data_IF_511310772143
#
_entry.id   IF_511310772143
#
_cell.length_a   1.000
_cell.length_b   1.000
_cell.length_c   1.000
_cell.angle_alpha   90.00
_cell.angle_beta   90.00
_cell.angle_gamma   90.00
#
_symmetry.space_group_name_H-M   'P 1'
#
loop_
_entity.id
_entity.type
_entity.pdbx_description
1 polymer ?
#
# COMPACT_ATOMS: atom_id res chain seq x y z
N UNK A 1 -13.43 31.17 -19.60
CA UNK A 1 -12.41 29.86 -18.81
C UNK A 1 -12.83 30.49 -17.22
N UNK A 2 -13.87 30.35 -16.12
CA UNK A 2 -13.23 30.78 -14.83
C UNK A 2 -12.55 30.10 -13.91
N UNK A 3 -12.20 31.11 -12.87
CA UNK A 3 -10.78 30.84 -11.50
C UNK A 3 -11.05 28.94 -11.08
N UNK A 4 -11.90 28.58 -10.76
CA UNK A 4 -12.56 27.36 -10.77
C UNK A 4 -11.85 26.30 -11.61
N UNK A 5 -12.54 26.22 -13.14
CA UNK A 5 -11.80 25.66 -14.07
C UNK A 5 -10.61 25.70 -13.99
N UNK A 6 -9.66 26.70 -14.23
CA UNK A 6 -8.45 27.01 -14.24
C UNK A 6 -7.51 26.12 -13.01
N UNK A 7 -7.86 26.16 -11.81
CA UNK A 7 -7.62 25.58 -10.36
C UNK A 7 -7.56 24.02 -10.77
N UNK A 8 -8.38 23.90 -10.68
CA UNK A 8 -9.05 22.08 -11.30
C UNK A 8 -8.19 21.85 -12.40
N UNK A 9 -7.89 22.23 -13.71
CA UNK A 9 -6.97 22.05 -14.68
C UNK A 9 -6.15 21.50 -14.03
N UNK A 10 -5.71 22.81 -13.26
CA UNK A 10 -3.71 22.54 -12.73
C UNK A 10 -3.64 21.62 -12.14
N UNK A 11 -4.89 21.32 -11.01
CA UNK A 11 -4.44 20.44 -9.83
C UNK A 11 -4.79 18.98 -10.81
N UNK A 12 -6.04 18.88 -11.88
CA UNK A 12 -5.68 17.36 -12.57
C UNK A 12 -4.09 16.93 -13.55
N UNK A 13 -3.76 18.05 -14.13
CA UNK A 13 -2.39 17.87 -14.55
C UNK A 13 -0.76 17.68 -13.52
N UNK A 14 -1.36 18.05 -12.29
CA UNK A 14 0.05 17.81 -11.59
C UNK A 14 -0.39 16.29 -11.21
N UNK A 15 -1.45 15.65 -10.70
CA UNK A 15 -2.01 14.33 -10.41
C UNK A 15 -1.55 13.04 -11.72
N UNK A 16 -2.26 13.40 -13.22
CA UNK A 16 -1.88 13.21 -14.05
C UNK A 16 -0.54 12.64 -14.43
N UNK A 17 0.60 14.04 -14.04
CA UNK A 17 1.64 13.93 -14.56
C UNK A 17 2.50 13.32 -13.37
N UNK A 18 1.97 13.04 -12.22
CA UNK A 18 2.98 12.66 -10.72
C UNK A 18 3.45 11.46 -11.29
N UNK A 19 4.75 10.94 -10.90
CA UNK A 19 5.22 9.81 -11.08
C UNK A 19 5.03 8.30 -10.42
N UNK A 20 4.28 8.71 -9.30
CA UNK A 20 3.41 7.39 -8.97
C UNK A 20 2.01 7.12 -9.68
N UNK A 21 1.84 7.74 -10.37
CA UNK A 21 0.06 7.94 -11.53
C UNK A 21 0.70 7.21 -13.03
N UNK A 22 2.32 7.64 -13.16
CA UNK A 22 2.71 7.19 -14.18
C UNK A 22 3.82 5.67 -14.21
N UNK A 23 3.26 5.16 -12.90
CA UNK A 23 4.25 4.03 -12.70
C UNK A 23 3.31 2.52 -12.75
N UNK A 24 3.89 2.04 -13.99
CA UNK A 24 3.14 0.72 -14.56
C UNK A 24 3.93 -0.44 -14.31
N UNK A 25 4.92 -0.39 -13.72
CA UNK A 25 5.74 -1.73 -13.52
C UNK A 25 4.57 -1.83 -11.32
N UNK A 26 4.91 -3.70 -11.37
CA UNK A 26 4.77 -4.31 -10.06
C UNK A 26 5.76 -3.46 -8.92
N UNK A 27 5.22 -2.76 -8.08
CA UNK A 27 5.92 -2.22 -6.84
C UNK A 27 5.91 -3.45 -5.46
N UNK A 28 6.54 -2.76 -4.25
CA UNK A 28 6.54 -4.01 -3.36
C UNK A 28 5.22 -3.62 -2.78
N UNK A 29 4.25 -2.47 -2.91
CA UNK A 29 3.25 -1.87 -2.21
C UNK A 29 1.81 -2.70 -2.69
N UNK A 30 2.37 -3.55 -3.87
CA UNK A 30 1.28 -4.55 -4.74
C UNK A 30 1.57 -5.59 -4.45
N UNK A 31 2.65 -6.23 -3.84
CA UNK A 31 2.84 -7.94 -3.96
C UNK A 31 2.41 -8.55 -3.06
N UNK A 32 1.76 -7.63 -1.73
CA UNK A 32 0.82 -8.31 -0.77
C UNK A 32 -0.21 -8.37 -0.85
N UNK A 33 -0.91 -8.29 -1.82
CA UNK A 33 -2.31 -7.88 -2.34
C UNK A 33 -2.70 -9.39 -2.71
N UNK A 34 -3.60 -9.53 -1.73
CA UNK A 34 -4.53 -11.05 -1.10
C UNK A 34 -4.87 -11.58 -2.73
N UNK A 35 -5.59 -10.79 -3.68
CA UNK A 35 -5.60 -11.08 -5.31
C UNK A 35 -4.85 -11.13 -6.27
N UNK A 36 -4.68 -12.80 -6.23
CA UNK A 36 -3.71 -13.28 -7.61
C UNK A 36 -3.33 -12.69 -8.81
N UNK A 37 -4.89 -12.63 -9.18
CA UNK A 37 -5.72 -11.62 -10.75
C UNK A 37 -4.75 -10.23 -10.52
N UNK A 38 -5.35 -9.40 -9.51
CA UNK A 38 -4.92 -8.32 -9.48
C UNK A 38 -3.29 -8.19 -9.91
N UNK A 39 -2.56 -8.99 -9.43
CA UNK A 39 -1.48 -9.08 -9.31
C UNK A 39 -0.96 -9.55 -11.04
N UNK A 40 -1.74 -10.44 -11.23
CA UNK A 40 -1.52 -11.25 -12.95
C UNK A 40 -1.80 -9.85 -14.03
N UNK A 41 -3.06 -8.90 -13.77
CA UNK A 41 -2.77 -8.25 -14.75
C UNK A 41 -2.28 -6.97 -14.77
N UNK A 42 -1.46 -6.61 -13.64
CA UNK A 42 -0.38 -5.73 -13.33
C UNK A 42 0.78 -5.83 -13.76
N UNK A 43 1.38 -7.42 -13.91
CA UNK A 43 2.52 -8.18 -14.75
C UNK A 43 2.49 -8.24 -16.10
N UNK A 44 0.99 -8.07 -16.85
CA UNK A 44 0.67 -8.35 -17.91
C UNK A 44 0.80 -6.98 -18.49
N UNK A 45 0.70 -6.09 -17.95
CA UNK A 45 0.78 -4.56 -18.15
C UNK A 45 -0.39 -4.19 -18.47
N UNK A 46 -1.41 -5.15 -18.25
CA UNK A 46 -3.04 -4.53 -18.58
C UNK A 46 -3.10 -3.31 -18.43
N UNK A 47 -3.94 -2.11 -19.10
CA UNK A 47 -3.91 -0.57 -18.51
C UNK A 47 -5.68 -1.12 -17.62
N UNK A 48 -4.97 0.26 -17.04
CA UNK A 48 -5.93 0.02 -15.66
C UNK A 48 -7.54 1.05 -16.26
N UNK A 49 -8.46 0.45 -15.77
CA UNK A 49 -9.77 1.09 -16.05
C UNK A 49 -9.79 2.88 -15.33
N UNK A 50 -10.39 3.46 -16.65
CA UNK A 50 -10.20 5.05 -15.86
C UNK A 50 -10.82 5.33 -14.61
N UNK A 51 -9.73 6.11 -13.82
CA UNK A 51 -10.11 6.16 -12.34
C UNK A 51 -10.44 8.37 -12.17
N UNK A 52 -11.24 8.74 -11.37
CA UNK A 52 -11.54 9.88 -11.49
C UNK A 52 -10.79 10.45 -10.98
N UNK A 53 -10.48 11.76 -10.15
CA UNK A 53 -9.42 12.49 -10.20
C UNK A 53 -9.20 11.48 -8.38
N UNK A 54 -7.97 11.38 -8.65
CA UNK A 54 -7.14 10.52 -7.42
C UNK A 54 -6.75 11.35 -6.47
N UNK A 55 -7.80 12.09 -5.60
CA UNK A 55 -7.41 13.16 -4.35
C UNK A 55 -7.21 12.12 -3.32
N UNK A 56 -7.38 11.50 -2.83
CA UNK A 56 -7.14 10.55 -1.90
C UNK A 56 -5.82 10.09 -1.94
N UNK A 57 -5.27 9.37 -3.37
CA UNK A 57 -4.07 9.12 -2.97
C UNK A 57 -3.08 10.71 -3.03
N UNK A 58 -3.26 11.47 -3.26
CA UNK A 58 -2.59 13.04 -3.48
C UNK A 58 -2.77 13.39 -2.21
N UNK A 59 -3.80 13.62 -1.03
CA UNK A 59 -3.58 13.96 -0.11
C UNK A 59 -2.43 12.82 1.01
N UNK A 60 -1.96 11.87 0.62
CA UNK A 60 -1.50 11.03 1.17
C UNK A 60 -0.14 11.13 0.75
N UNK A 61 0.34 11.66 -0.52
CA UNK A 61 1.72 12.02 -1.16
C UNK A 61 2.37 13.40 -0.88
N UNK A 62 1.24 14.07 -0.16
CA UNK A 62 1.60 15.37 0.40
C UNK A 62 1.70 14.79 1.63
N UNK A 63 1.57 14.33 2.38
CA UNK A 63 1.43 13.80 4.23
C UNK A 63 2.66 13.76 3.89
N UNK A 64 3.07 12.30 3.08
CA UNK A 64 4.61 11.60 3.11
C UNK A 64 5.55 12.40 2.60
N UNK A 65 5.70 13.75 1.86
CA UNK A 65 6.32 14.19 1.38
C UNK A 65 6.67 15.15 2.67
N UNK A 66 5.77 15.92 3.35
CA UNK A 66 6.09 16.62 4.77
C UNK A 66 6.15 15.74 5.82
N UNK A 67 6.21 14.72 5.94
CA UNK A 67 6.67 14.19 7.05
C UNK A 67 8.78 13.77 6.81
N UNK A 68 8.86 13.62 4.98
CA UNK A 68 9.48 13.40 4.85
C UNK A 68 10.78 14.63 5.08
N UNK A 69 9.98 16.00 4.97
CA UNK A 69 10.70 17.07 5.72
C UNK A 69 10.97 17.38 6.68
N UNK A 70 9.74 16.74 8.02
CA UNK A 70 9.92 16.56 8.89
C UNK A 70 11.18 15.51 9.71
N UNK A 71 11.64 15.01 9.13
CA UNK A 71 12.44 14.20 9.52
C UNK A 71 14.02 14.48 8.98
N UNK A 72 13.81 15.10 7.84
CA UNK A 72 15.43 16.21 7.74
C UNK A 72 15.19 16.73 8.31
N UNK A 73 14.29 17.97 8.52
CA UNK A 73 14.30 19.15 9.60
C UNK A 73 15.09 18.48 11.03
N UNK A 74 14.73 17.54 11.26
CA UNK A 74 15.21 16.75 13.17
C UNK A 74 16.68 16.40 12.75
N UNK A 75 17.32 15.58 11.24
CA UNK A 75 18.14 15.18 11.13
C UNK A 75 19.87 16.70 10.79
N UNK A 76 19.07 18.20 10.38
CA UNK A 76 19.48 18.90 10.33
C UNK A 76 19.95 19.69 12.05
N UNK A 77 19.01 19.55 12.78
CA UNK A 77 18.84 20.35 14.16
C UNK A 77 20.27 19.25 14.92
N UNK A 78 20.10 18.00 14.39
CA UNK A 78 21.16 16.85 15.08
C UNK A 78 22.76 17.56 14.27
N UNK A 79 22.97 17.50 13.27
CA UNK A 79 23.84 18.01 12.45
C UNK A 79 24.37 19.51 13.09
N UNK A 80 23.41 20.40 13.37
CA UNK A 80 23.19 21.87 13.81
C UNK A 80 24.09 21.45 15.65
N UNK A 81 23.87 20.62 16.62
CA UNK A 81 23.64 20.34 17.60
C UNK A 81 25.63 19.44 17.64
N UNK A 82 25.54 18.68 16.86
CA UNK A 82 27.13 18.56 16.54
C UNK A 82 28.08 18.79 16.30
N UNK A 83 28.07 20.13 15.87
CA UNK A 83 28.80 21.37 15.47
C UNK A 83 28.81 21.04 14.27
N UNK A 84 28.00 20.44 13.15
CA UNK A 84 28.49 20.17 12.16
C UNK A 84 29.58 19.14 11.49
N UNK A 85 29.41 18.52 13.20
CA UNK A 85 30.33 17.10 13.07
C UNK A 85 30.44 15.70 12.61
N UNK A 86 29.25 16.20 12.33
CA UNK A 86 28.41 14.44 12.03
C UNK A 86 28.20 14.03 10.52
N UNK A 87 28.72 12.59 10.36
CA UNK A 87 28.53 11.94 9.17
C UNK A 87 27.14 11.27 8.94
N UNK A 88 27.00 11.10 7.44
CA UNK A 88 25.55 10.82 7.17
C UNK A 88 24.86 9.44 8.10
N UNK A 89 26.33 8.63 8.10
CA UNK A 89 26.07 7.43 8.98
C UNK A 89 25.19 7.52 10.45
N UNK A 90 25.31 8.21 11.08
CA UNK A 90 24.95 9.18 12.41
C UNK A 90 23.97 9.51 12.41
N UNK A 91 23.45 10.26 11.57
CA UNK A 91 21.83 10.62 11.78
C UNK A 91 20.80 9.71 11.72
N UNK A 92 20.21 9.96 12.98
CA UNK A 92 19.09 9.51 13.38
C UNK A 92 18.08 8.49 12.06
N UNK A 93 17.79 9.52 11.50
CA UNK A 93 16.48 9.49 10.34
C UNK A 93 16.96 9.12 8.50
N UNK A 94 16.52 8.13 7.88
CA UNK A 94 16.73 7.92 6.50
C UNK A 94 15.71 7.80 5.70
N UNK A 95 15.37 9.04 5.06
CA UNK A 95 13.90 9.13 4.53
C UNK A 95 14.10 8.59 3.31
N UNK A 96 13.20 8.19 2.75
CA UNK A 96 12.67 8.18 0.91
C UNK A 96 13.55 6.77 0.29
N UNK A 97 14.27 6.02 0.81
CA UNK A 97 15.43 5.25 0.73
C UNK A 97 14.97 4.05 -0.12
N UNK A 98 15.46 3.81 -1.77
CA UNK A 98 15.00 3.29 -2.85
C UNK A 98 16.07 2.24 -2.66
N UNK A 99 15.18 1.46 -2.55
CA UNK A 99 15.76 -0.49 -2.33
C UNK A 99 15.16 -1.05 -3.48
N UNK A 100 16.13 -2.24 -3.64
CA UNK A 100 15.45 -3.46 -4.42
C UNK A 100 14.95 -4.66 -3.64
N UNK A 101 13.37 -4.94 -4.08
CA UNK A 101 12.92 -5.84 -2.82
C UNK A 101 13.08 -7.79 -3.70
N UNK A 102 13.76 -7.44 -5.05
CA UNK A 102 13.89 -8.74 -5.02
C UNK A 102 13.86 -8.13 -6.65
N UNK A 103 13.37 -9.40 -8.09
CA UNK A 103 13.95 -9.67 -9.55
C UNK A 103 12.37 -10.02 -9.96
N UNK A 104 11.97 -9.90 -10.99
CA UNK A 104 10.87 -10.59 -12.07
C UNK A 104 11.75 -11.69 -12.58
N UNK A 105 11.60 -12.70 -13.10
CA UNK A 105 12.05 -13.62 -13.95
C UNK A 105 12.93 -13.66 -15.12
N UNK A 106 12.56 -12.37 -15.73
CA UNK A 106 13.23 -11.35 -16.73
C UNK A 106 14.79 -10.55 -16.35
N UNK A 107 15.00 -10.72 -14.86
CA UNK A 107 16.17 -9.57 -14.29
C UNK A 107 15.53 -8.25 -14.14
N UNK A 108 14.03 -8.25 -14.52
CA UNK A 108 13.63 -6.82 -14.19
C UNK A 108 13.80 -6.62 -12.43
N UNK A 109 14.20 -5.09 -11.87
CA UNK A 109 14.61 -5.21 -10.52
C UNK A 109 12.90 -4.59 -10.35
N UNK A 110 12.51 -5.12 -9.15
CA UNK A 110 11.32 -4.60 -8.28
C UNK A 110 11.82 -3.30 -7.53
N UNK A 111 11.72 -2.63 -7.84
CA UNK A 111 12.23 -1.47 -6.79
C UNK A 111 10.82 -1.03 -5.93
N UNK A 112 11.37 0.35 -4.84
CA UNK A 112 10.24 0.85 -4.12
C UNK A 112 11.24 1.89 -3.07
N UNK A 113 10.66 3.17 -3.14
CA UNK A 113 11.14 3.76 -1.91
C UNK A 113 10.54 3.13 -0.39
N UNK A 114 11.68 3.53 0.56
CA UNK A 114 10.71 3.01 1.87
C UNK A 114 10.75 4.42 2.66
N UNK A 115 9.61 4.83 3.18
CA UNK A 115 9.11 5.90 3.96
C UNK A 115 10.42 6.67 4.69
N UNK A 116 10.58 5.87 5.51
CA UNK A 116 11.68 5.89 6.89
C UNK A 116 12.11 5.17 7.56
N UNK A 117 13.39 4.89 7.92
CA UNK A 117 14.15 4.18 8.55
C UNK A 117 14.80 5.13 10.05
N UNK A 118 15.17 4.41 11.13
CA UNK A 118 14.98 5.19 12.68
C UNK A 118 16.58 4.23 12.96
N UNK A 119 17.36 4.45 12.67
CA UNK A 119 18.70 4.14 13.22
C UNK A 119 19.05 3.69 14.54
N UNK A 120 18.34 4.50 15.60
CA UNK A 120 18.41 4.09 16.92
C UNK A 120 17.74 3.01 17.28
N UNK A 121 16.79 2.38 16.55
CA UNK A 121 15.89 1.57 17.12
C UNK A 121 15.85 0.44 15.92
N UNK A 122 16.85 0.43 14.96
CA UNK A 122 16.80 -0.39 13.64
C UNK A 122 15.80 -0.41 13.13
N UNK A 123 14.41 0.07 13.02
CA UNK A 123 13.01 0.16 12.71
C UNK A 123 12.57 0.91 11.81
N UNK A 124 12.22 0.16 10.41
CA UNK A 124 11.93 0.38 9.24
C UNK A 124 10.07 0.65 9.52
N UNK A 125 9.88 1.47 9.20
CA UNK A 125 8.55 2.50 9.09
C UNK A 125 7.98 3.05 7.74
N UNK A 126 6.86 2.46 7.67
CA UNK A 126 5.97 2.64 6.29
C UNK A 126 4.75 3.44 6.78
N UNK A 127 4.05 4.93 6.21
CA UNK A 127 3.39 5.57 6.75
C UNK A 127 2.17 5.50 5.73
N UNK A 128 1.23 5.64 6.39
CA UNK A 128 0.01 5.30 5.97
C UNK A 128 -1.50 6.25 6.40
N UNK A 129 -1.77 6.94 5.36
CA UNK A 129 -2.71 8.00 5.66
C UNK A 129 -4.72 7.62 5.19
N UNK A 130 -4.95 7.23 6.20
CA UNK A 130 -6.20 6.49 6.06
C UNK A 130 -7.57 6.80 7.21
N UNK A 131 -8.74 6.80 5.67
CA UNK A 131 -10.03 6.93 6.77
C UNK A 131 -10.12 6.63 8.04
N UNK A 132 -11.32 7.51 8.65
CA UNK A 132 -11.89 6.81 9.94
C UNK A 132 -12.38 5.57 10.14
N UNK A 133 -12.77 4.98 9.05
CA UNK A 133 -13.22 3.80 8.82
C UNK A 133 -12.87 2.58 8.30
N UNK A 134 -11.26 2.93 7.68
CA UNK A 134 -10.51 1.84 7.15
C UNK A 134 -9.38 2.18 8.87
N UNK A 135 -8.93 3.29 9.38
CA UNK A 135 -8.38 3.22 10.80
C UNK A 135 -8.82 2.52 11.76
N UNK A 136 -10.23 2.50 11.48
CA UNK A 136 -10.90 1.51 12.62
C UNK A 136 -10.83 0.13 12.27
N UNK A 137 -10.89 0.04 11.12
CA UNK A 137 -10.41 -1.44 10.93
C UNK A 137 -9.12 -2.07 10.99
N UNK A 138 -8.39 -1.48 10.64
CA UNK A 138 -7.13 -2.01 11.01
C UNK A 138 -7.03 -1.78 12.51
N UNK A 139 -7.35 -0.97 13.53
CA UNK A 139 -7.21 -1.19 14.54
C UNK A 139 -7.64 -2.27 15.23
N UNK A 140 -8.73 -2.99 14.93
CA UNK A 140 -9.33 -4.13 15.31
C UNK A 140 -8.71 -5.45 14.77
N UNK A 141 -8.37 -5.32 13.73
CA UNK A 141 -7.92 -6.64 12.92
C UNK A 141 -6.27 -6.75 12.07
N UNK A 142 -5.82 -5.89 12.56
CA UNK A 142 -4.47 -5.50 12.15
C UNK A 142 -3.73 -5.07 10.60
N UNK A 143 -2.92 -4.68 10.23
CA UNK A 143 -2.31 -3.61 9.05
C UNK A 143 -3.20 -4.95 8.25
N UNK A 144 -3.26 -6.28 7.88
CA UNK A 144 -3.33 -7.01 6.50
C UNK A 144 -2.31 -7.53 6.03
N UNK A 145 -2.24 -8.46 4.90
CA UNK A 145 -1.39 -9.18 4.12
C UNK A 145 -0.69 -8.12 3.45
N UNK A 146 -1.37 -7.29 2.79
CA UNK A 146 -0.82 -6.39 1.83
C UNK A 146 0.48 -5.53 2.61
N UNK A 147 -0.12 -4.93 3.26
CA UNK A 147 0.92 -3.78 4.36
C UNK A 147 1.87 -4.27 4.79
N UNK A 148 1.48 -5.47 5.92
CA UNK A 148 2.32 -6.40 6.36
C UNK A 148 4.11 -6.72 5.53
N UNK A 149 3.47 -7.65 4.30
CA UNK A 149 4.35 -7.83 3.13
C UNK A 149 5.32 -6.81 2.82
N UNK A 150 4.73 -5.63 2.34
CA UNK A 150 5.26 -4.22 2.46
C UNK A 150 6.07 -3.62 3.03
N UNK A 151 6.20 -3.72 4.12
CA UNK A 151 6.76 -3.33 5.17
C UNK A 151 8.23 -4.14 5.27
N UNK A 152 8.07 -5.58 5.17
CA UNK A 152 8.69 -6.34 4.98
C UNK A 152 9.96 -6.64 3.87
N UNK A 153 8.80 -6.71 2.69
CA UNK A 153 9.77 -6.46 1.52
C UNK A 153 10.64 -5.45 2.00
N UNK A 154 10.23 -3.87 2.52
CA UNK A 154 11.40 -2.84 2.49
C UNK A 154 12.36 -2.87 3.38
N UNK A 155 12.28 -4.06 4.73
CA UNK A 155 12.98 -3.85 5.44
C UNK A 155 14.13 -4.98 5.59
N UNK A 156 13.73 -5.73 4.38
CA UNK A 156 15.02 -7.35 3.42
C UNK A 156 15.40 -6.05 2.26
N UNK A 157 15.04 -5.45 1.94
CA UNK A 157 16.00 -4.49 0.82
C UNK A 157 16.58 -3.35 1.64
N UNK A 158 16.24 -3.15 2.26
CA UNK A 158 17.35 -2.29 3.47
C UNK A 158 18.39 -3.32 4.41
N UNK A 159 18.28 -4.54 4.57
CA UNK A 159 19.45 -5.19 4.97
C UNK A 159 20.56 -5.95 3.47
N UNK A 160 19.64 -5.89 2.47
CA UNK A 160 20.39 -6.39 1.35
C UNK A 160 21.59 -4.77 0.79
N UNK A 161 21.28 -3.42 1.52
CA UNK A 161 21.92 -2.68 1.57
C UNK A 161 22.88 -2.26 2.89
N UNK A 162 23.17 -3.36 3.30
CA UNK A 162 24.16 -3.40 4.96
C UNK A 162 23.02 -2.83 6.06
N UNK A 163 21.85 -2.48 6.24
CA UNK A 163 21.48 -1.69 7.16
C UNK A 163 21.24 -2.65 8.22
N UNK A 164 20.97 -2.81 9.43
CA UNK A 164 20.70 -3.62 10.36
C UNK A 164 19.06 -3.10 10.45
N UNK A 165 18.23 -4.12 10.18
CA UNK A 165 17.05 -4.14 10.65
C UNK A 165 16.27 -5.16 11.64
N UNK A 166 15.82 -4.80 12.93
CA UNK A 166 15.49 -5.63 13.88
C UNK A 166 13.77 -5.72 13.73
N UNK A 167 13.44 -4.44 13.63
CA UNK A 167 12.12 -4.00 13.83
C UNK A 167 10.66 -3.43 12.32
N UNK A 168 9.87 -3.60 12.13
CA UNK A 168 8.76 -2.86 11.19
C UNK A 168 7.86 -2.61 11.90
N UNK A 169 7.51 -1.36 11.25
CA UNK A 169 6.85 -0.50 12.01
C UNK A 169 5.62 0.03 10.67
N UNK A 170 4.24 0.40 11.13
CA UNK A 170 3.04 1.27 10.51
C UNK A 170 2.89 1.97 11.19
N UNK A 171 2.63 3.50 10.47
CA UNK A 171 2.03 4.09 11.00
C UNK A 171 0.74 4.59 10.78
N UNK A 172 -0.41 4.20 10.78
CA UNK A 172 -1.74 4.49 10.20
C UNK A 172 -1.72 6.19 10.93
N UNK A 173 -1.91 6.89 9.73
CA UNK A 173 -2.37 8.20 10.14
C UNK A 173 -3.35 8.51 10.12
N UNK A 174 -4.16 9.58 10.91
CA UNK A 174 -5.72 10.31 10.52
C UNK A 174 -5.95 10.98 9.34
N UNK A 175 -6.48 10.32 8.08
CA UNK A 175 -6.69 11.62 7.51
C UNK A 175 -7.78 12.88 7.97
N UNK A 176 -8.21 12.52 8.72
CA UNK A 176 -9.16 13.50 9.96
C UNK A 176 -9.10 13.57 11.21
N UNK A 177 -8.91 14.43 11.75
CA UNK A 177 -8.88 14.70 13.40
C UNK A 177 -7.39 14.84 13.98
N UNK A 178 -7.28 14.12 15.12
CA UNK A 178 -5.75 14.50 16.12
C UNK A 178 -4.84 13.38 15.80
N UNK A 179 -3.47 13.97 15.71
CA UNK A 179 -2.26 12.87 15.85
C UNK A 179 -2.74 11.61 16.46
N UNK A 180 -3.02 12.11 17.79
CA UNK A 180 -3.56 10.92 18.85
C UNK A 180 -4.31 10.10 18.75
N UNK A 181 -5.23 10.41 17.92
CA UNK A 181 -6.48 9.04 16.73
C UNK A 181 -5.54 8.24 16.29
N UNK A 182 -4.80 8.06 15.51
CA UNK A 182 -3.64 7.22 15.14
C UNK A 182 -3.08 6.32 15.11
N UNK A 183 -2.47 5.26 14.99
CA UNK A 183 -2.42 4.11 15.55
C UNK A 183 -1.23 3.51 15.05
N UNK A 184 0.19 3.08 15.73
CA UNK A 184 1.23 2.47 15.89
C UNK A 184 1.16 0.87 15.99
N UNK A 185 1.31 -0.08 14.48
CA UNK A 185 1.90 -1.43 14.41
C UNK A 185 2.85 -1.70 14.86
N UNK A 186 3.57 -2.43 15.30
CA UNK A 186 5.19 -2.90 14.66
C UNK A 186 5.02 -4.31 15.57
N UNK A 187 6.26 -5.11 14.38
CA UNK A 187 6.36 -6.32 14.91
C UNK A 187 7.94 -6.24 14.93
N UNK A 188 8.42 -7.58 15.04
CA UNK A 188 10.17 -7.85 14.63
C UNK A 188 9.82 -8.27 13.18
N UNK A 189 11.21 -7.85 12.66
CA UNK A 189 11.38 -8.09 10.83
C UNK A 189 11.40 -9.54 10.91
N UNK A 190 10.80 -10.11 10.15
CA UNK A 190 10.64 -11.52 9.46
C UNK A 190 10.82 -11.29 7.97
N UNK A 191 12.25 -12.19 7.75
CA UNK A 191 12.60 -12.33 6.55
C UNK A 191 11.89 -13.37 5.84
N UNK A 192 11.30 -14.49 6.50
CA UNK A 192 10.02 -14.83 6.05
C UNK A 192 8.97 -14.59 5.53
N UNK A 193 8.29 -13.95 6.12
CA UNK A 193 7.41 -13.16 5.21
C UNK A 193 7.61 -12.57 4.17
N UNK A 194 8.89 -11.68 3.78
CA UNK A 194 9.42 -11.31 2.55
C UNK A 194 9.09 -12.08 1.32
N UNK A 195 10.34 -13.29 1.88
CA UNK A 195 10.45 -14.48 1.29
C UNK A 195 8.91 -15.50 0.49
N UNK A 196 8.24 -15.38 1.25
CA UNK A 196 6.98 -15.85 0.79
C UNK A 196 6.34 -15.18 0.02
N UNK A 197 6.39 -13.80 0.50
CA UNK A 197 5.43 -12.87 -0.71
C UNK A 197 6.03 -13.02 -2.44
N UNK A 198 7.84 -12.94 -2.16
CA UNK A 198 8.68 -13.08 -3.22
C UNK A 198 8.18 -14.18 -3.96
N UNK A 199 8.20 -15.39 -3.33
CA UNK A 199 7.67 -16.64 -3.98
C UNK A 199 6.73 -16.67 -4.54
N UNK A 200 5.13 -15.94 -3.94
CA UNK A 200 4.10 -16.14 -4.35
C UNK A 200 3.97 -15.11 -5.87
N UNK A 201 4.67 -13.93 -5.36
CA UNK A 201 5.05 -13.44 -7.10
C UNK A 201 5.57 -14.19 -8.16
N UNK A 202 6.54 -15.21 -7.35
CA UNK A 202 7.48 -15.39 -8.50
C UNK A 202 6.20 -16.45 -9.56
N UNK A 203 5.83 -17.17 -8.62
CA UNK A 203 4.56 -18.45 -8.99
C UNK A 203 3.47 -17.82 -9.65
N UNK A 204 2.70 -16.73 -9.22
CA UNK A 204 2.06 -15.70 -10.40
C UNK A 204 2.48 -15.76 -11.60
N UNK A 205 3.90 -15.15 -11.74
CA UNK A 205 4.51 -14.48 -13.08
C UNK A 205 5.03 -15.93 -13.59
N UNK A 206 4.88 -16.94 -13.28
CA UNK A 206 4.98 -18.12 -14.02
C UNK A 206 4.03 -18.85 -14.63
N UNK A 207 2.84 -18.39 -13.61
CA UNK A 207 1.10 -18.83 -14.67
C UNK A 207 1.09 -17.75 -15.36
N UNK A 208 0.96 -16.67 -15.47
CA UNK A 208 0.94 -15.37 -16.28
C UNK A 208 1.55 -15.78 -17.55
N UNK A 209 2.83 -15.91 -17.30
CA UNK A 209 3.58 -16.71 -18.51
C UNK A 209 3.65 -17.41 -19.08
N UNK A 210 2.95 -18.67 -18.79
CA UNK A 210 2.87 -19.75 -19.34
C UNK A 210 1.16 -19.97 -19.91
N UNK A 211 0.57 -19.05 -19.32
CA UNK A 211 -0.47 -18.89 -20.14
C UNK A 211 -1.20 -18.10 -20.70
N UNK A 212 -0.20 -16.58 -20.70
CA UNK A 212 -0.01 -15.32 -21.70
C UNK A 212 -1.70 -14.28 -20.79
N UNK A 213 -2.08 -15.73 -19.53
CA UNK A 213 -3.32 -14.26 -19.43
C UNK A 213 -3.04 -14.78 -17.74
N UNK A 214 -4.37 -13.99 -17.20
CA UNK A 214 -4.68 -14.64 -16.23
C UNK A 214 -5.80 -15.38 -15.55
N UNK A 215 -6.23 -16.67 -16.19
CA UNK A 215 -6.94 -17.63 -16.11
C UNK A 215 -6.36 -18.50 -15.40
N UNK A 216 -7.09 -18.97 -14.28
CA UNK A 216 -6.84 -20.03 -13.47
C UNK A 216 -5.79 -19.05 -12.15
N UNK A 217 -5.78 -18.25 -12.33
CA UNK A 217 -5.41 -17.45 -11.04
C UNK A 217 -6.50 -16.89 -10.10
N UNK A 218 -6.33 -17.59 -8.38
CA UNK A 218 -7.13 -16.89 -8.07
C UNK A 218 -7.67 -15.80 -7.86
N UNK A 219 -9.08 -15.11 -7.22
CA UNK A 219 -8.89 -14.03 -7.44
C UNK A 219 -9.37 -14.20 -5.53
N UNK A 220 -9.38 -13.12 -4.80
CA UNK A 220 -9.75 -12.58 -3.36
C UNK A 220 -10.43 -11.20 -3.49
N UNK A 221 -11.56 -11.25 -2.73
CA UNK A 221 -12.13 -9.54 -2.13
C UNK A 221 -11.04 -9.10 -1.50
N UNK A 222 -10.25 -8.07 -2.53
CA UNK A 222 -9.48 -7.07 -2.02
C UNK A 222 -9.85 -5.69 -2.41
N UNK A 223 -11.05 -6.12 -2.24
CA UNK A 223 -11.73 -4.85 -2.48
C UNK A 223 -12.04 -4.36 -3.58
N UNK A 224 -12.87 -4.90 -4.32
CA UNK A 224 -12.90 -5.40 -6.11
C UNK A 224 -13.86 -4.02 -6.35
N UNK A 225 -14.27 -3.54 -6.14
CA UNK A 225 -14.80 -2.18 -6.10
C UNK A 225 -13.97 -1.05 -6.76
N UNK A 226 -12.73 -0.97 -5.68
CA UNK A 226 -11.43 -0.20 -5.95
C UNK A 226 -10.49 -0.34 -6.79
N UNK A 227 -10.45 -1.75 -7.17
CA UNK A 227 -9.69 -2.98 -7.87
C UNK A 227 -9.63 -1.92 -9.65
N UNK A 228 -8.44 -1.33 -9.91
CA UNK A 228 -8.04 -1.07 -11.21
C UNK A 228 -8.55 -1.88 -12.74
N UNK A 229 -8.75 -2.91 -12.25
CA UNK A 229 -8.91 -4.35 -13.13
C UNK A 229 -10.40 -4.45 -12.96
N UNK A 230 -11.46 -4.00 -12.39
CA UNK A 230 -12.14 -4.80 -11.88
C UNK A 230 -13.62 -4.22 -13.37
N UNK A 231 -13.73 -4.70 -13.77
CA UNK A 231 -15.44 -4.85 -14.94
C UNK A 231 -16.46 -5.68 -14.47
N UNK A 232 -17.28 -5.37 -14.08
CA UNK A 232 -18.19 -5.90 -13.50
C UNK A 232 -19.16 -6.65 -14.75
N UNK A 233 -19.51 -7.93 -14.31
CA UNK A 233 -20.39 -8.42 -15.33
C UNK A 233 -19.45 -9.20 -16.22
N UNK A 234 -17.95 -8.66 -16.54
CA UNK A 234 -17.23 -9.28 -17.90
C UNK A 234 -17.12 -11.05 -17.48
N UNK A 235 -16.99 -10.98 -19.02
CA UNK A 235 -17.17 -13.00 -19.16
C UNK A 235 -15.97 -13.45 -20.01
N UNK A 236 -15.18 -12.17 -20.05
CA UNK A 236 -14.02 -11.70 -20.62
C UNK A 236 -12.84 -11.38 -19.69
N UNK A 237 -11.56 -12.35 -19.14
CA UNK A 237 -11.04 -12.05 -18.34
C UNK A 237 -9.87 -11.14 -19.16
N UNK A 238 -9.54 -11.08 -20.23
CA UNK A 238 -8.82 -10.40 -21.30
C UNK A 238 -9.27 -8.55 -21.16
N UNK A 239 -10.28 -8.90 -21.20
CA UNK A 239 -11.41 -7.66 -21.29
C UNK A 239 -11.05 -6.56 -19.35
N UNK A 240 -11.25 -7.53 -18.61
CA UNK A 240 -11.37 -7.15 -16.93
C UNK A 240 -11.87 -7.98 -16.27
N UNK A 241 -11.54 -8.29 -15.03
CA UNK A 241 -11.92 -9.11 -14.20
C UNK A 241 -13.86 -8.78 -13.30
N UNK A 242 -14.21 -9.42 -13.65
CA UNK A 242 -16.28 -9.38 -13.16
C UNK A 242 -15.74 -9.16 -11.05
N UNK A 243 -14.73 -8.92 -10.70
CA UNK A 243 -14.56 -9.66 -9.60
C UNK A 243 -14.96 -10.65 -8.81
N UNK A 244 -14.62 -10.75 -7.59
CA UNK A 244 -15.19 -12.01 -6.61
C UNK A 244 -16.88 -11.47 -6.17
N UNK A 245 -17.47 -12.44 -6.59
CA UNK A 245 -19.20 -12.48 -5.95
C UNK A 245 -19.04 -13.36 -4.47
N UNK A 246 -19.30 -12.40 -3.78
CA UNK A 246 -19.27 -12.26 -2.31
C UNK A 246 -19.70 -13.75 -2.01
N UNK A 247 -18.84 -14.45 -1.90
CA UNK A 247 -19.59 -15.92 -1.06
C UNK A 247 -20.26 -16.13 0.37
N UNK A 248 -21.54 -16.02 0.50
CA UNK A 248 -22.47 -15.54 1.30
C UNK A 248 -22.08 -15.90 2.96
N UNK A 249 -20.81 -16.68 2.91
CA UNK A 249 -20.46 -17.23 4.10
C UNK A 249 -19.40 -16.53 4.77
N UNK A 250 -19.15 -15.28 4.44
CA UNK A 250 -17.72 -14.68 5.23
C UNK A 250 -18.82 -12.65 5.53
N UNK A 251 -18.67 -12.62 7.07
CA UNK A 251 -19.73 -11.39 7.32
C UNK A 251 -18.92 -10.75 6.26
N UNK A 252 -19.31 -9.68 5.65
CA UNK A 252 -19.20 -8.26 5.14
C UNK A 252 -20.19 -7.78 5.50
N UNK A 253 -20.14 -6.31 5.35
CA UNK A 253 -20.50 -5.02 6.11
C UNK A 253 -22.13 -5.17 5.62
N UNK A 254 -22.67 -6.28 4.73
CA UNK A 254 -23.88 -6.18 4.59
C UNK A 254 -24.37 -7.07 5.33
N UNK A 255 -23.86 -8.19 5.73
CA UNK A 255 -24.20 -8.67 6.95
C UNK A 255 -24.61 -8.40 7.89
N UNK A 256 -24.25 -7.19 8.61
CA UNK A 256 -24.19 -6.01 9.70
C UNK A 256 -25.40 -5.46 9.94
N UNK A 257 -25.91 -4.87 8.16
CA UNK A 257 -27.02 -4.22 8.15
C UNK A 257 -28.03 -5.06 8.64
N UNK A 258 -28.39 -6.44 8.05
CA UNK A 258 -29.45 -7.07 8.01
C UNK A 258 -29.54 -7.99 9.50
N UNK A 259 -28.29 -8.29 10.40
CA UNK A 259 -28.89 -8.66 11.96
C UNK A 259 -29.59 -7.57 12.31
N UNK A 260 -28.89 -6.33 12.31
CA UNK A 260 -29.76 -4.62 13.24
C UNK A 260 -31.05 -4.28 12.72
N UNK A 261 -31.70 -5.41 11.67
CA UNK A 261 -32.73 -4.71 11.06
C UNK A 261 -33.52 -5.93 11.60
N UNK A 262 -33.19 -7.16 11.84
CA UNK A 262 -33.94 -8.65 12.48
C UNK A 262 -33.95 -8.29 13.91
N UNK A 263 -32.89 -7.90 14.99
CA UNK A 263 -33.63 -7.22 16.40
C UNK A 263 -34.23 -6.23 17.07
N UNK A 264 -34.33 -5.24 15.79
CA UNK A 264 -35.25 -4.08 15.98
C UNK A 264 -36.94 -4.96 15.91
N UNK A 265 -36.99 -5.85 14.87
CA UNK A 265 -38.29 -6.51 14.64
C UNK A 265 -38.74 -7.50 15.80
N UNK A 266 -37.94 -7.86 16.53
CA UNK A 266 -38.17 -8.80 17.66
C UNK A 266 -38.57 -8.29 18.82
N UNK A 267 -37.91 -6.69 19.25
CA UNK A 267 -38.25 -5.98 20.35
C UNK A 267 -39.89 -5.39 20.72
N UNK A 268 -40.71 -5.50 19.32
CA UNK A 268 -41.95 -4.82 19.50
C UNK A 268 -42.99 -5.67 19.51
N UNK A 269 -42.90 -6.83 19.98
CA UNK A 269 -43.82 -8.45 19.73
C UNK A 269 -43.26 -8.76 21.12
N UNK A 270 -42.89 -8.18 22.39
CA UNK A 270 -43.13 -8.99 23.57
C UNK A 270 -43.29 -7.72 24.61
#
# INVERSE_FOLDING_TARGET
MNAKQAVYDVIRGAIANHPRSLQKRIGPSEIGTPCDRRIGYKLLGQDENPRGDAWKPTVGTAVHAWLEKAAEDANLAQVISAGGLIEDHQLEWVTEQNVIVGYLHDGTAITGSADLYHRPTATLIDHKVVGVASLRDKKANGPGQQYTAQVHLYAAGFLMQGHQVEHVAINFLPQNGNLTDGWWWSEPFDMGIAAAAMTRLRDIEARVRATGGVEGLPSADAWCAFCPFHLPGSTDLSAGCPGETPSRARGGFASMVEDTTTQHTRRKTA
#
